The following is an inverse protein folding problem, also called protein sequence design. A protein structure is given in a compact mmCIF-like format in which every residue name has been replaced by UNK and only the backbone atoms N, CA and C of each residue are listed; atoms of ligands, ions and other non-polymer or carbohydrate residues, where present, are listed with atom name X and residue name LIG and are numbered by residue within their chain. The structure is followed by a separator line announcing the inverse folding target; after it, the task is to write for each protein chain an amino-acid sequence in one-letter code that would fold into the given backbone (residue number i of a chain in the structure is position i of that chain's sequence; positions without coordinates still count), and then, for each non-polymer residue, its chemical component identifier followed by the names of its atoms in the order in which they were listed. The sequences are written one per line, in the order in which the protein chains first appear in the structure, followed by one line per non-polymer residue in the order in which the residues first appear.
data_IF_303596990555
#
_entry.id   IF_303596990555
#
_cell.length_a   1.000
_cell.length_b   1.000
_cell.length_c   1.000
_cell.angle_alpha   90.00
_cell.angle_beta   90.00
_cell.angle_gamma   90.00
#
_symmetry.space_group_name_H-M   'P 1'
#
loop_
_entity.id
_entity.type
_entity.pdbx_description
1 polymer ?
#
# COMPACT_ATOMS: atom_id res chain seq x y z
N UNK A 1 -5.54 7.82 -0.37
CA UNK A 1 -5.28 6.91 -0.30
C UNK A 1 -4.26 6.81 0.53
N UNK A 2 -3.46 5.90 1.38
CA UNK A 2 -2.15 6.33 1.87
C UNK A 2 -1.68 4.80 2.09
N UNK A 3 -2.54 3.99 2.43
CA UNK A 3 -2.04 2.92 2.73
C UNK A 3 -2.22 1.69 1.90
N UNK A 4 -1.59 1.10 1.34
CA UNK A 4 -1.66 -0.04 0.93
C UNK A 4 -1.71 -1.79 1.10
N UNK A 5 -2.09 -2.85 0.43
CA UNK A 5 -2.14 -4.25 0.69
C UNK A 5 -0.71 -4.70 0.41
N UNK A 6 -0.10 -5.30 0.85
CA UNK A 6 0.55 -6.32 0.45
C UNK A 6 -0.41 -7.92 0.18
N UNK A 7 0.37 -8.92 -0.81
CA UNK A 7 -0.03 -10.14 -0.84
C UNK A 7 1.00 -11.34 -0.15
N UNK A 8 0.56 -11.87 0.93
CA UNK A 8 1.58 -12.83 1.91
C UNK A 8 1.82 -14.35 0.84
N UNK A 9 1.16 -13.39 -0.11
CA UNK A 9 1.26 -15.25 -1.04
C UNK A 9 1.12 -16.88 0.00
N UNK A 10 0.06 -16.34 0.86
CA UNK A 10 -0.29 -17.88 1.84
C UNK A 10 0.49 -18.38 2.34
N UNK A 11 1.96 -17.33 2.65
CA UNK A 11 2.63 -17.60 3.54
C UNK A 11 2.03 -17.44 4.79
N UNK A 12 1.88 -18.59 6.38
CA UNK A 12 1.67 -17.79 7.35
C UNK A 12 2.40 -17.41 8.20
N UNK A 13 2.14 -16.29 9.20
CA UNK A 13 2.62 -15.39 9.99
C UNK A 13 3.71 -16.35 11.08
N UNK A 14 2.98 -17.23 11.31
CA UNK A 14 3.75 -18.33 12.35
C UNK A 14 5.23 -19.47 11.30
N UNK A 15 4.85 -19.70 10.10
CA UNK A 15 6.28 -19.91 9.57
C UNK A 15 7.75 -19.61 9.32
N UNK A 16 8.30 -20.38 10.62
CA UNK A 16 9.29 -20.39 10.07
C UNK A 16 10.63 -20.79 9.84
N UNK A 17 10.20 -21.72 8.94
CA UNK A 17 10.96 -22.68 7.89
C UNK A 17 10.74 -21.75 6.20
N UNK A 18 11.26 -21.20 6.50
CA UNK A 18 11.05 -20.14 4.72
C UNK A 18 11.98 -20.35 4.27
N UNK A 19 11.82 -20.61 3.21
CA UNK A 19 13.44 -20.94 1.57
C UNK A 19 13.09 -19.91 1.55
N UNK A 20 14.87 -19.72 0.43
CA UNK A 20 14.92 -18.52 -0.21
C UNK A 20 14.35 -17.93 -1.03
N UNK A 21 13.18 -19.36 -1.47
CA UNK A 21 12.55 -18.49 -2.60
C UNK A 21 11.43 -18.13 -2.22
N UNK A 22 10.77 -18.40 -1.01
CA UNK A 22 9.71 -17.86 0.00
C UNK A 22 9.87 -16.59 0.24
N UNK A 23 11.06 -16.25 0.91
CA UNK A 23 11.94 -15.18 0.92
C UNK A 23 11.96 -14.19 -0.17
N UNK A 24 12.37 -14.81 -1.11
CA UNK A 24 12.43 -13.49 -2.41
C UNK A 24 11.31 -13.34 -2.80
N UNK A 25 9.91 -14.63 -3.06
CA UNK A 25 8.79 -13.93 -3.55
C UNK A 25 8.22 -12.86 -2.69
N UNK A 26 8.06 -13.30 -0.85
CA UNK A 26 7.65 -11.77 -0.32
C UNK A 26 7.85 -11.18 -0.59
N UNK A 27 9.92 -10.76 -0.57
CA UNK A 27 10.33 -9.29 -1.03
C UNK A 27 9.81 -8.78 -2.54
N UNK A 28 9.36 -9.65 -3.52
CA UNK A 28 9.04 -9.08 -4.71
C UNK A 28 7.32 -8.85 -4.45
N UNK A 29 6.86 -9.36 -3.91
CA UNK A 29 5.28 -8.82 -3.89
C UNK A 29 5.03 -7.64 -2.98
N UNK A 30 6.27 -7.63 -2.17
CA UNK A 30 6.53 -5.81 -1.45
C UNK A 30 6.54 -5.12 -2.66
N UNK A 31 7.79 -4.96 -3.32
CA UNK A 31 8.06 -4.31 -4.30
C UNK A 31 7.27 -3.79 -5.37
N UNK A 32 6.33 -5.01 -6.23
CA UNK A 32 5.43 -4.92 -7.42
C UNK A 32 4.59 -4.06 -6.90
N UNK A 33 3.55 -3.89 -5.89
CA UNK A 33 2.60 -3.27 -4.56
C UNK A 33 3.14 -1.91 -4.42
N UNK A 34 4.22 -1.53 -4.08
CA UNK A 34 4.30 -0.28 -3.99
C UNK A 34 4.79 0.23 -5.34
N UNK A 35 5.32 -0.45 -6.16
CA UNK A 35 5.22 -0.32 -7.84
C UNK A 35 3.99 0.01 -8.14
N UNK A 36 3.00 -0.51 -7.94
CA UNK A 36 2.02 -0.56 -8.62
C UNK A 36 0.95 0.62 -7.81
N UNK A 37 1.11 1.00 -6.32
CA UNK A 37 0.74 2.14 -6.25
C UNK A 37 2.02 3.28 -6.57
N UNK A 38 2.95 3.61 -6.47
CA UNK A 38 3.20 4.83 -6.74
C UNK A 38 2.89 5.05 -8.43
N UNK A 39 3.22 4.57 -9.05
CA UNK A 39 2.89 4.75 -10.82
C UNK A 39 1.44 5.50 -10.62
N UNK A 40 0.55 5.64 -10.02
CA UNK A 40 -1.09 5.79 -9.65
C UNK A 40 -1.35 7.20 -8.56
N UNK A 41 -0.17 6.99 -7.95
CA UNK A 41 -0.12 7.90 -6.17
C UNK A 41 0.11 9.15 -6.50
N UNK A 42 -0.60 10.24 -7.01
CA UNK A 42 0.01 11.91 -6.46
C UNK A 42 -0.31 11.95 -5.67
N UNK A 43 1.07 12.39 -5.27
CA UNK A 43 1.73 13.28 -3.58
C UNK A 43 1.03 14.92 -4.05
N UNK A 44 0.94 15.28 -5.31
CA UNK A 44 0.69 16.73 -4.86
C UNK A 44 -0.90 16.98 -4.75
N UNK A 45 -1.48 16.08 -5.77
CA UNK A 45 -3.06 16.03 -5.31
C UNK A 45 -3.52 15.56 -3.65
N UNK A 46 -2.53 15.01 -3.30
CA UNK A 46 -2.94 14.37 -1.72
C UNK A 46 -2.29 15.71 -0.72
N UNK A 47 -1.11 16.66 -1.21
CA UNK A 47 -1.32 17.82 -0.07
C UNK A 47 -2.04 19.12 -0.35
N UNK A 48 -2.73 19.07 -1.82
CA UNK A 48 -3.64 20.17 -1.85
C UNK A 48 -5.16 19.62 -1.06
N UNK A 49 -5.58 18.77 -0.83
CA UNK A 49 -7.02 17.87 -0.51
C UNK A 49 -6.32 18.22 1.40
N UNK A 50 -5.39 17.28 1.78
CA UNK A 50 -5.34 17.06 3.18
C UNK A 50 -4.46 17.85 3.89
N UNK A 51 -3.57 18.48 3.40
CA UNK A 51 -2.59 19.58 3.95
C UNK A 51 -2.54 21.26 3.75
N UNK A 52 -3.77 21.73 2.86
CA UNK A 52 -3.82 23.12 2.59
C UNK A 52 -4.52 23.88 3.26
N UNK A 53 -4.96 23.38 4.71
CA UNK A 53 -5.55 23.86 5.63
C UNK A 53 -7.48 24.06 4.96
N UNK A 54 -7.77 23.70 3.81
CA UNK A 54 -8.93 23.81 3.48
C UNK A 54 -9.94 22.68 4.82
N UNK A 55 -10.87 22.27 4.74
CA UNK A 55 -11.67 21.20 5.18
C UNK A 55 -11.88 20.23 4.47
N UNK A 56 -10.91 19.18 5.30
CA UNK A 56 -10.86 18.03 5.03
C UNK A 56 -12.43 16.99 4.62
N UNK A 57 -12.00 16.18 3.43
CA UNK A 57 -12.82 15.50 3.12
C UNK A 57 -13.65 14.60 4.10
N UNK A 58 -14.47 13.98 4.57
CA UNK A 58 -14.66 12.82 5.39
C UNK A 58 -14.52 11.72 5.00
N UNK A 59 -14.79 10.75 5.45
CA UNK A 59 -14.31 9.03 5.04
C UNK A 59 -16.17 8.88 3.99
N UNK A 60 -16.81 9.40 4.53
CA UNK A 60 -18.14 9.42 4.12
C UNK A 60 -18.09 9.82 2.02
N UNK A 61 -17.80 11.00 2.33
CA UNK A 61 -17.36 12.05 1.54
C UNK A 61 -16.84 11.55 -0.19
N UNK A 62 -16.26 10.40 0.35
CA UNK A 62 -14.81 9.63 -0.21
C UNK A 62 -15.64 8.41 -0.74
N UNK A 63 -16.73 7.85 -0.65
CA UNK A 63 -17.36 6.81 -0.71
C UNK A 63 -18.56 6.64 -1.40
N UNK A 64 -18.74 8.09 -2.05
CA UNK A 64 -19.94 8.07 -2.91
C UNK A 64 -19.73 8.15 -4.10
#
# INVERSE_FOLDING_TARGET
MRSILIPTLGVSAVNVDLTSQDKDNLYQSGVQSATAFLSTWDLQKYLAVYRSGAPVPTRRDLMS
#
